data_IF_204228281043
#
_entry.id   IF_204228281043
#
_cell.length_a   1.000
_cell.length_b   1.000
_cell.length_c   1.000
_cell.angle_alpha   90.00
_cell.angle_beta   90.00
_cell.angle_gamma   90.00
#
_symmetry.space_group_name_H-M   'P 1'
#
loop_
_entity.id
_entity.type
_entity.pdbx_description
1 polymer ?
#
# COMPACT_ATOMS: atom_id res chain seq x y z
N UNK A 1 8.89 -55.20 38.03
CA UNK A 1 10.38 -55.88 38.30
C UNK A 1 10.81 -54.91 37.44
N UNK A 2 12.00 -54.03 38.54
CA UNK A 2 13.50 -53.17 38.73
C UNK A 2 13.60 -52.40 37.88
N UNK A 3 13.71 -50.67 38.23
CA UNK A 3 14.71 -50.05 38.56
C UNK A 3 15.89 -50.12 37.28
N UNK A 4 16.56 -49.16 37.11
CA UNK A 4 17.91 -48.15 37.34
C UNK A 4 17.67 -47.26 37.21
N UNK A 5 17.85 -46.17 37.85
CA UNK A 5 18.49 -44.94 37.77
C UNK A 5 19.96 -45.12 37.31
N UNK A 6 20.34 -43.89 36.46
CA UNK A 6 21.67 -43.28 36.92
C UNK A 6 21.96 -42.06 36.59
N UNK A 7 21.65 -41.08 37.36
CA UNK A 7 22.35 -39.88 37.04
C UNK A 7 24.00 -39.43 37.51
N UNK A 8 24.69 -38.71 36.78
CA UNK A 8 25.78 -37.89 37.34
C UNK A 8 25.65 -36.83 36.35
N UNK A 9 26.38 -35.71 36.53
CA UNK A 9 27.13 -34.98 37.38
C UNK A 9 27.78 -33.61 36.79
N UNK A 10 27.68 -32.69 37.28
CA UNK A 10 28.14 -31.56 37.12
C UNK A 10 30.12 -31.89 36.96
N UNK A 11 30.94 -30.96 35.68
CA UNK A 11 31.99 -30.26 36.23
C UNK A 11 32.47 -28.92 35.06
N UNK A 12 32.61 -28.03 35.65
CA UNK A 12 33.06 -26.37 35.75
C UNK A 12 34.85 -26.79 35.12
N UNK A 13 34.86 -25.82 34.38
CA UNK A 13 36.13 -25.64 34.21
C UNK A 13 36.13 -24.27 33.38
N UNK A 14 36.91 -22.97 34.42
CA UNK A 14 37.36 -21.71 34.07
C UNK A 14 38.69 -22.05 33.40
N UNK A 15 38.97 -21.73 32.32
CA UNK A 15 40.65 -21.02 32.27
C UNK A 15 40.51 -19.96 31.72
N UNK A 16 41.77 -18.92 32.79
CA UNK A 16 42.25 -17.72 32.35
C UNK A 16 43.44 -17.88 31.82
N UNK A 17 44.19 -17.16 30.65
CA UNK A 17 45.37 -17.43 30.25
C UNK A 17 45.44 -16.02 29.48
N UNK A 18 46.29 -15.27 30.19
CA UNK A 18 46.84 -13.77 29.87
C UNK A 18 48.11 -14.20 29.10
N UNK A 19 48.22 -12.69 28.41
CA UNK A 19 49.31 -12.77 27.92
C UNK A 19 49.96 -12.57 26.46
N UNK A 20 49.96 -11.29 25.60
CA UNK A 20 51.17 -10.81 24.96
C UNK A 20 50.86 -9.39 24.62
N UNK A 21 51.97 -8.12 24.82
CA UNK A 21 51.98 -7.29 23.78
C UNK A 21 52.75 -7.35 22.69
N UNK A 22 52.39 -7.13 21.67
CA UNK A 22 52.65 -6.60 20.81
C UNK A 22 52.28 -5.27 20.03
N UNK A 23 53.06 -4.28 20.12
CA UNK A 23 53.06 -2.70 19.44
C UNK A 23 53.41 -3.13 18.22
N UNK A 24 53.37 -2.85 17.04
CA UNK A 24 53.55 -1.91 15.70
C UNK A 24 52.20 -0.77 14.80
N UNK A 25 53.06 0.16 14.14
CA UNK A 25 53.31 1.38 13.65
C UNK A 25 52.18 1.71 13.29
N UNK A 26 51.76 3.18 13.64
CA UNK A 26 50.91 3.76 13.02
C UNK A 26 51.12 4.07 12.11
N UNK A 27 50.11 4.26 10.88
CA UNK A 27 49.48 4.73 10.17
C UNK A 27 47.64 5.84 10.15
N UNK A 28 48.54 7.33 10.20
CA UNK A 28 47.33 7.88 10.46
C UNK A 28 46.72 7.85 9.51
N UNK A 29 45.40 7.52 9.73
CA UNK A 29 44.54 7.73 8.60
C UNK A 29 43.73 9.15 8.92
N UNK A 30 44.08 10.53 8.08
CA UNK A 30 42.92 11.39 8.62
C UNK A 30 41.56 10.96 8.66
N UNK A 31 40.53 11.66 9.28
CA UNK A 31 39.07 11.22 9.06
C UNK A 31 38.43 12.27 8.32
N UNK A 32 38.00 11.84 6.90
CA UNK A 32 37.06 11.87 6.04
C UNK A 32 36.04 12.43 6.91
N UNK A 33 36.02 14.14 6.64
CA UNK A 33 34.23 15.11 7.07
C UNK A 33 33.38 14.05 6.45
N UNK A 34 32.90 13.26 7.31
CA UNK A 34 31.40 12.89 7.27
C UNK A 34 30.42 14.42 7.00
N UNK A 35 30.03 15.07 5.74
CA UNK A 35 29.13 16.35 5.85
C UNK A 35 28.39 15.74 6.20
N UNK A 36 27.87 17.32 7.65
CA UNK A 36 26.72 16.79 8.50
C UNK A 36 25.58 16.99 7.81
N UNK A 37 24.92 15.79 7.98
CA UNK A 37 23.10 15.95 8.06
C UNK A 37 22.99 16.80 8.61
N UNK A 38 22.16 18.07 8.09
CA UNK A 38 21.47 19.37 8.76
C UNK A 38 20.43 18.49 9.83
N UNK A 39 20.43 17.90 11.17
CA UNK A 39 19.77 17.92 11.85
C UNK A 39 18.59 19.20 11.77
N UNK A 40 17.75 19.02 11.21
CA UNK A 40 16.42 19.42 11.39
C UNK A 40 15.87 19.39 13.05
N UNK A 41 15.72 20.40 13.57
CA UNK A 41 15.86 20.67 14.94
C UNK A 41 14.19 19.97 15.37
N UNK A 42 14.54 18.73 16.12
CA UNK A 42 12.77 17.89 15.70
C UNK A 42 12.39 18.82 17.30
N UNK A 43 11.42 19.56 16.78
CA UNK A 43 10.29 20.03 18.02
C UNK A 43 9.92 18.94 19.04
N UNK A 44 10.18 19.60 20.28
CA UNK A 44 9.73 18.82 21.54
C UNK A 44 8.50 17.49 21.10
N UNK A 45 8.32 16.68 21.89
CA UNK A 45 6.55 16.50 21.74
C UNK A 45 5.90 16.71 22.31
N UNK A 46 4.51 16.48 21.90
CA UNK A 46 3.84 17.42 22.72
C UNK A 46 3.55 16.63 23.92
N UNK A 47 3.16 16.69 25.02
CA UNK A 47 2.80 15.82 26.08
C UNK A 47 1.85 15.31 25.89
N UNK A 48 0.80 14.48 26.25
CA UNK A 48 -0.46 13.82 26.15
C UNK A 48 -1.40 15.11 27.23
N UNK A 49 -1.18 15.37 27.76
CA UNK A 49 -2.17 16.76 28.51
C UNK A 49 -2.06 18.23 27.95
N UNK A 50 -1.36 18.52 26.85
CA UNK A 50 -0.56 19.30 26.78
C UNK A 50 -2.54 19.96 25.07
N UNK A 51 -2.87 20.61 25.06
CA UNK A 51 -3.93 20.57 24.61
C UNK A 51 -3.61 20.70 22.73
N UNK A 52 -3.92 19.76 21.84
CA UNK A 52 -3.76 19.74 20.52
C UNK A 52 -4.86 20.02 20.10
N UNK A 53 -5.34 20.43 19.30
CA UNK A 53 -6.88 20.85 18.64
C UNK A 53 -6.52 20.98 17.28
N UNK A 54 -7.49 20.34 16.05
CA UNK A 54 -7.60 20.67 14.78
C UNK A 54 -8.62 22.36 14.02
N UNK A 55 -7.91 22.54 13.57
CA UNK A 55 -8.33 24.43 13.26
C UNK A 55 -8.44 24.55 11.67
N UNK A 56 -8.29 23.72 10.94
CA UNK A 56 -8.65 23.02 9.62
C UNK A 56 -8.46 21.81 9.05
N UNK A 57 -9.35 21.69 7.88
CA UNK A 57 -9.10 20.86 7.10
C UNK A 57 -9.32 21.52 5.68
N UNK A 58 -8.20 20.93 4.88
CA UNK A 58 -8.00 21.75 3.32
C UNK A 58 -7.33 20.63 2.34
N UNK A 59 -8.22 20.56 1.01
CA UNK A 59 -7.97 19.36 0.08
C UNK A 59 -7.58 20.11 -0.98
N UNK A 60 -6.63 19.67 -1.91
CA UNK A 60 -6.16 20.07 -2.87
C UNK A 60 -6.20 18.99 -4.00
N UNK A 61 -6.50 19.56 -5.02
CA UNK A 61 -6.67 18.63 -6.76
C UNK A 61 -4.97 18.72 -7.50
N UNK A 62 -4.02 17.73 -7.28
CA UNK A 62 -3.43 17.62 -7.86
C UNK A 62 -2.99 16.89 -8.59
N UNK A 63 -2.43 17.11 -9.81
CA UNK A 63 -1.85 16.11 -11.17
C UNK A 63 -1.19 15.05 -10.28
N UNK A 64 -1.32 13.99 -11.35
CA UNK A 64 -2.20 13.85 -12.64
C UNK A 64 -3.93 13.74 -12.19
N UNK A 65 -4.19 13.29 -11.02
CA UNK A 65 -5.25 12.75 -11.00
C UNK A 65 -5.93 12.68 -9.52
N UNK A 66 -4.95 13.59 -8.36
CA UNK A 66 -4.93 13.12 -6.74
C UNK A 66 -5.94 14.09 -6.45
N UNK A 67 -6.29 13.71 -4.89
CA UNK A 67 -6.63 14.51 -3.96
C UNK A 67 -5.82 14.44 -2.58
N UNK A 68 -5.23 15.87 -2.35
CA UNK A 68 -4.64 15.84 -1.01
C UNK A 68 -4.91 16.73 -0.20
N UNK A 69 -5.29 16.38 1.00
CA UNK A 69 -5.81 16.27 2.42
C UNK A 69 -4.45 17.08 3.46
N UNK A 70 -4.58 18.63 3.79
CA UNK A 70 -3.54 19.14 5.14
C UNK A 70 -5.17 18.94 6.19
N UNK A 71 -4.71 18.74 7.60
CA UNK A 71 -5.17 18.79 8.45
C UNK A 71 -4.44 19.37 9.38
N UNK A 72 -4.80 20.87 9.62
CA UNK A 72 -4.03 21.59 10.68
C UNK A 72 -4.48 22.03 11.92
N UNK A 73 -3.09 22.43 12.76
CA UNK A 73 -3.64 22.09 14.58
C UNK A 73 -2.86 23.82 14.77
N UNK A 74 -3.63 23.81 16.34
CA UNK A 74 -3.29 25.08 17.14
C UNK A 74 -1.85 25.08 17.28
N UNK A 75 -0.67 24.03 17.27
CA UNK A 75 0.31 23.59 17.38
C UNK A 75 1.25 23.72 17.00
N UNK A 76 0.68 24.25 14.76
CA UNK A 76 1.23 24.07 13.75
C UNK A 76 2.11 22.84 13.11
N UNK A 77 1.42 21.78 13.79
CA UNK A 77 1.64 20.17 13.24
C UNK A 77 0.26 20.08 12.09
N UNK A 78 0.70 19.86 10.94
CA UNK A 78 0.29 19.70 9.75
C UNK A 78 -0.29 17.93 9.56
N UNK A 79 -0.72 17.78 9.39
CA UNK A 79 -1.01 16.05 8.92
C UNK A 79 -1.40 16.12 7.47
N UNK A 80 -1.33 14.92 6.81
CA UNK A 80 -1.43 14.95 5.60
C UNK A 80 -1.95 13.78 5.20
N UNK A 81 -3.30 13.45 4.05
CA UNK A 81 -4.21 12.61 3.72
C UNK A 81 -4.07 12.72 2.04
N UNK A 82 -5.03 11.45 1.48
CA UNK A 82 -5.11 11.35 0.20
C UNK A 82 -6.51 10.88 0.69
N UNK A 83 -7.46 11.38 0.75
CA UNK A 83 -8.99 11.49 0.69
C UNK A 83 -9.26 11.09 -0.75
N UNK A 84 -8.84 10.26 -1.75
CA UNK A 84 -9.37 10.22 -3.63
C UNK A 84 -10.58 9.00 -3.80
N UNK A 85 -11.13 9.26 -4.41
CA UNK A 85 -11.15 8.53 -5.33
C UNK A 85 -11.76 8.37 -6.73
N UNK A 86 -10.95 7.57 -7.39
CA UNK A 86 -10.62 8.42 -8.49
C UNK A 86 -12.18 8.41 -9.53
N UNK A 87 -12.22 9.39 -10.33
CA UNK A 87 -13.14 10.33 -11.46
C UNK A 87 -14.05 10.87 -10.09
N UNK A 88 -13.97 10.82 -8.82
CA UNK A 88 -15.22 11.54 -7.97
C UNK A 88 -13.86 12.54 -6.68
N UNK A 89 -13.19 12.98 -7.13
CA UNK A 89 -12.22 13.28 -6.05
C UNK A 89 -12.58 14.74 -5.91
N UNK A 90 -13.66 15.62 -6.08
CA UNK A 90 -14.50 16.78 -5.92
C UNK A 90 -15.98 16.02 -5.02
N UNK A 91 -16.23 14.91 -5.35
CA UNK A 91 -17.21 14.86 -4.71
C UNK A 91 -16.67 14.10 -3.34
N UNK A 92 -15.43 13.91 -3.38
CA UNK A 92 -14.46 13.22 -2.07
C UNK A 92 -14.14 14.16 -1.02
N UNK A 93 -13.83 15.39 -2.07
CA UNK A 93 -13.37 17.19 -0.99
C UNK A 93 -14.86 17.40 -0.55
N UNK A 94 -15.85 17.27 -1.31
CA UNK A 94 -16.87 17.90 -0.68
C UNK A 94 -17.54 16.76 0.75
N UNK A 95 -17.36 15.70 1.32
CA UNK A 95 -17.50 15.19 1.91
C UNK A 95 -16.34 15.03 2.78
N UNK A 96 -14.96 15.47 2.50
CA UNK A 96 -14.53 16.23 3.76
C UNK A 96 -14.53 17.36 4.19
N UNK A 97 -15.11 18.07 3.73
CA UNK A 97 -15.61 19.58 3.93
C UNK A 97 -16.54 19.15 4.86
N UNK A 98 -18.17 18.50 4.70
CA UNK A 98 -19.20 17.94 5.38
C UNK A 98 -18.43 17.42 6.69
N UNK A 99 -17.23 17.07 6.91
CA UNK A 99 -16.66 16.14 8.57
C UNK A 99 -16.13 17.07 8.80
N UNK A 100 -15.78 18.37 8.26
CA UNK A 100 -14.63 19.35 8.76
C UNK A 100 -14.95 19.90 10.63
N UNK A 101 -16.57 19.93 10.06
CA UNK A 101 -17.50 21.19 11.29
C UNK A 101 -17.15 19.84 12.50
N UNK A 102 -17.22 18.98 12.46
CA UNK A 102 -17.33 17.63 13.57
C UNK A 102 -16.06 17.27 14.18
N UNK A 103 -14.83 17.78 13.16
CA UNK A 103 -13.27 17.79 13.91
C UNK A 103 -12.76 19.22 14.66
N UNK A 104 -13.22 20.11 13.97
CA UNK A 104 -12.52 21.45 14.39
C UNK A 104 -12.73 21.52 16.16
N UNK A 105 -11.57 21.79 16.50
CA UNK A 105 -11.57 21.86 18.27
C UNK A 105 -11.36 20.69 18.77
N UNK A 106 -11.49 19.55 18.32
CA UNK A 106 -11.40 18.27 18.73
C UNK A 106 -9.56 17.66 18.61
N UNK A 107 -8.82 16.78 19.50
CA UNK A 107 -7.96 16.89 19.90
C UNK A 107 -7.72 15.27 18.61
N UNK A 108 -6.90 15.66 17.47
CA UNK A 108 -6.54 14.68 16.50
C UNK A 108 -5.78 13.51 16.93
N UNK A 109 -5.34 13.47 18.30
CA UNK A 109 -4.80 12.14 18.70
C UNK A 109 -5.51 10.98 18.62
N UNK A 110 -6.77 10.90 18.91
CA UNK A 110 -8.18 10.13 19.32
C UNK A 110 -8.27 9.42 18.10
N UNK A 111 -7.66 8.87 17.03
CA UNK A 111 -7.95 8.35 15.86
C UNK A 111 -8.52 7.62 16.07
N UNK A 112 -8.64 6.78 16.98
CA UNK A 112 -9.81 5.61 16.33
C UNK A 112 -11.32 6.01 16.81
N UNK A 113 -11.28 6.94 17.85
CA UNK A 113 -12.51 7.24 18.31
C UNK A 113 -13.20 8.67 17.19
N UNK A 114 -12.36 9.60 16.52
CA UNK A 114 -12.24 10.33 15.10
C UNK A 114 -13.31 9.39 14.19
N UNK A 115 -12.72 8.20 13.61
CA UNK A 115 -12.55 7.30 12.96
C UNK A 115 -14.14 6.54 12.95
N UNK A 116 -14.33 5.79 14.30
CA UNK A 116 -15.54 5.71 14.64
C UNK A 116 -16.96 6.46 14.55
N UNK A 117 -16.47 7.45 15.16
CA UNK A 117 -17.36 8.88 15.16
C UNK A 117 -17.99 8.83 13.78
N UNK A 118 -17.03 9.07 13.10
CA UNK A 118 -17.34 10.02 11.39
C UNK A 118 -17.87 8.44 10.95
N UNK A 119 -17.67 7.33 10.94
CA UNK A 119 -18.55 6.00 10.53
C UNK A 119 -19.82 6.04 10.61
N UNK A 120 -19.77 6.37 12.21
CA UNK A 120 -20.89 5.86 12.53
C UNK A 120 -22.34 6.79 12.90
N UNK A 121 -22.00 8.06 12.91
CA UNK A 121 -22.76 9.08 12.79
C UNK A 121 -23.44 9.50 11.66
N UNK A 122 -22.47 8.63 10.45
CA UNK A 122 -23.77 8.29 9.15
C UNK A 122 -24.41 7.51 8.97
N UNK A 123 -25.91 7.99 9.78
CA UNK A 123 -26.86 6.86 9.41
C UNK A 123 -26.41 5.29 8.13
N UNK A 124 -26.57 6.42 7.21
CA UNK A 124 -25.80 5.55 5.93
C UNK A 124 -24.22 5.30 5.29
N UNK A 125 -24.06 3.94 6.21
CA UNK A 125 -22.76 4.06 6.41
C UNK A 125 -22.08 3.06 5.25
N UNK A 126 -20.69 4.04 4.80
CA UNK A 126 -19.98 2.97 3.87
C UNK A 126 -20.14 3.39 2.24
N UNK A 127 -19.80 2.69 1.62
CA UNK A 127 -19.84 2.83 0.13
C UNK A 127 -18.31 3.54 -0.27
N UNK A 128 -18.09 3.86 -1.07
CA UNK A 128 -16.59 4.35 -1.95
C UNK A 128 -16.45 5.46 -1.56
N UNK A 129 -16.83 6.46 -1.30
CA UNK A 129 -17.29 8.11 -1.46
C UNK A 129 -16.59 8.21 0.06
N UNK A 130 -17.67 8.08 0.94
CA UNK A 130 -17.59 8.62 2.52
C UNK A 130 -16.17 7.79 3.33
N UNK A 131 -16.09 6.09 2.57
CA UNK A 131 -14.83 5.51 2.98
C UNK A 131 -13.87 6.33 2.73
N UNK A 132 -13.43 6.45 1.17
CA UNK A 132 -12.39 7.39 0.79
C UNK A 132 -11.96 8.50 1.52
N UNK A 133 -13.10 9.62 1.55
CA UNK A 133 -13.22 10.60 2.50
C UNK A 133 -12.51 10.28 4.06
N UNK A 134 -13.30 9.44 4.79
CA UNK A 134 -12.47 8.98 6.25
C UNK A 134 -11.28 9.05 6.31
N UNK A 135 -11.03 7.75 4.73
CA UNK A 135 -9.53 7.02 5.17
C UNK A 135 -8.26 8.27 5.35
N UNK A 136 -8.97 8.64 3.89
CA UNK A 136 -7.47 10.38 3.71
C UNK A 136 -7.77 10.88 5.18
N UNK A 137 -8.75 11.31 6.02
CA UNK A 137 -8.71 11.56 7.40
C UNK A 137 -7.89 10.72 8.39
N UNK A 138 -8.41 9.89 8.24
CA UNK A 138 -7.14 9.02 9.03
C UNK A 138 -5.83 8.29 9.11
N UNK A 139 -5.57 8.82 7.80
CA UNK A 139 -4.37 8.86 7.21
C UNK A 139 -3.59 10.29 8.27
N UNK A 140 -4.02 11.34 8.03
CA UNK A 140 -4.03 12.72 8.60
C UNK A 140 -3.80 12.72 9.50
N UNK A 141 -5.00 12.12 10.91
CA UNK A 141 -4.61 11.79 11.84
C UNK A 141 -4.03 11.29 12.61
N UNK A 142 -3.25 10.36 12.16
CA UNK A 142 -2.31 9.49 12.22
C UNK A 142 -1.09 9.81 12.02
N UNK A 143 -0.72 11.14 10.86
CA UNK A 143 -0.07 11.79 10.91
C UNK A 143 0.55 12.80 11.64
N UNK A 144 -0.57 13.33 12.21
CA UNK A 144 -0.40 14.08 13.13
C UNK A 144 -0.37 13.78 14.64
N UNK A 145 -0.47 12.14 14.70
CA UNK A 145 -0.15 11.97 15.82
C UNK A 145 0.90 11.23 15.93
N UNK A 146 1.65 10.72 15.28
CA UNK A 146 3.06 10.21 15.23
C UNK A 146 4.44 11.35 15.09
N UNK A 147 3.42 12.88 14.55
CA UNK A 147 4.47 13.90 14.50
C UNK A 147 4.37 14.44 15.85
N UNK A 148 3.02 14.69 16.69
CA UNK A 148 3.03 15.13 17.82
C UNK A 148 3.89 14.17 18.80
N UNK A 149 4.01 13.42 18.73
CA UNK A 149 5.11 12.26 19.88
C UNK A 149 6.52 12.27 19.05
N UNK A 150 6.77 12.42 18.49
CA UNK A 150 8.18 12.65 17.99
C UNK A 150 8.30 11.40 17.00
N UNK A 151 7.75 10.54 16.90
CA UNK A 151 7.48 8.90 16.14
C UNK A 151 6.93 8.36 14.68
N UNK A 152 7.43 7.99 13.85
CA UNK A 152 6.71 6.97 12.89
C UNK A 152 5.48 6.90 13.29
N UNK A 153 4.57 6.49 12.61
CA UNK A 153 3.24 5.74 12.52
C UNK A 153 3.52 4.26 13.28
N UNK A 154 4.39 4.15 12.56
CA UNK A 154 4.51 2.35 12.25
C UNK A 154 4.94 1.61 13.79
N UNK A 155 6.12 2.99 14.75
CA UNK A 155 6.22 2.89 15.85
C UNK A 155 4.98 2.64 16.93
N UNK A 156 3.61 3.45 16.44
CA UNK A 156 2.15 3.89 17.33
C UNK A 156 1.32 2.42 16.98
N UNK A 157 1.72 1.73 16.18
CA UNK A 157 0.98 0.34 15.62
C UNK A 157 1.75 -0.92 16.37
N UNK A 158 2.57 -0.91 16.56
CA UNK A 158 3.57 -1.77 17.21
C UNK A 158 4.77 -1.98 17.17
N UNK A 159 5.25 -0.94 16.32
CA UNK A 159 6.81 -1.59 16.35
C UNK A 159 6.91 -2.10 14.81
N UNK A 160 8.63 -2.20 14.29
CA UNK A 160 8.32 -2.72 12.72
C UNK A 160 8.52 -4.27 12.50
N UNK A 161 7.89 -4.73 11.84
CA UNK A 161 8.03 -6.24 11.45
C UNK A 161 9.63 -6.54 10.86
N UNK A 162 9.73 -5.50 10.02
CA UNK A 162 10.42 -5.77 8.94
C UNK A 162 11.14 -4.25 8.68
N UNK A 163 12.26 -4.22 8.10
CA UNK A 163 13.62 -3.24 7.93
C UNK A 163 13.31 -2.92 6.61
N UNK A 164 12.96 -3.25 5.61
CA UNK A 164 12.31 -3.07 4.43
C UNK A 164 10.98 -3.03 3.89
N UNK A 165 10.79 -2.28 2.76
CA UNK A 165 9.00 -2.67 2.14
C UNK A 165 9.32 -3.06 0.43
N UNK A 166 9.32 -4.09 0.36
CA UNK A 166 8.89 -4.88 -1.13
C UNK A 166 7.97 -4.07 -1.98
N UNK A 167 8.51 -3.36 -3.07
CA UNK A 167 7.59 -2.60 -3.82
C UNK A 167 7.41 -3.50 -5.66
N UNK A 168 6.38 -3.42 -5.96
CA UNK A 168 6.16 -3.22 -7.65
C UNK A 168 6.27 -2.07 -8.45
N UNK A 169 6.41 -2.32 -9.35
CA UNK A 169 5.95 -1.38 -11.00
C UNK A 169 5.09 -1.76 -11.45
N UNK A 170 4.21 -0.88 -12.38
CA UNK A 170 3.71 -1.92 -13.49
C UNK A 170 4.42 -1.15 -14.82
N UNK A 171 4.69 -1.89 -15.42
CA UNK A 171 4.97 -2.44 -16.87
C UNK A 171 4.06 -3.38 -17.92
N UNK A 172 3.61 -3.09 -18.63
CA UNK A 172 3.03 -3.38 -19.72
C UNK A 172 3.70 -4.07 -21.25
N UNK A 173 4.95 -3.69 -21.25
CA UNK A 173 5.92 -4.11 -22.63
C UNK A 173 6.70 -4.37 -21.86
N UNK A 174 7.77 -5.56 -22.65
CA UNK A 174 8.85 -6.02 -22.19
C UNK A 174 10.28 -4.71 -22.48
N UNK A 175 10.01 -3.68 -22.83
CA UNK A 175 11.22 -2.71 -22.65
C UNK A 175 10.83 -1.87 -21.48
N UNK A 176 9.48 -1.94 -20.65
CA UNK A 176 8.86 -1.17 -19.53
C UNK A 176 9.46 -2.16 -18.61
N UNK A 177 9.30 -3.65 -18.63
CA UNK A 177 10.20 -4.49 -17.74
C UNK A 177 11.79 -4.09 -17.31
N UNK A 178 12.55 -4.13 -18.44
CA UNK A 178 13.95 -4.01 -18.68
C UNK A 178 14.11 -2.79 -18.18
N UNK A 179 13.61 -1.69 -18.31
CA UNK A 179 13.86 -0.31 -17.62
C UNK A 179 13.42 -0.41 -16.43
N UNK A 180 12.44 -0.84 -15.66
CA UNK A 180 11.76 -1.15 -14.61
C UNK A 180 13.24 -2.17 -13.91
N UNK A 181 13.80 -2.96 -14.15
CA UNK A 181 14.84 -3.58 -13.91
C UNK A 181 15.86 -2.67 -13.72
N UNK A 182 16.26 -2.34 -14.55
CA UNK A 182 17.23 -1.43 -14.50
C UNK A 182 17.57 0.04 -13.34
N UNK A 183 16.35 -0.28 -12.91
CA UNK A 183 16.08 0.86 -11.63
C UNK A 183 16.08 0.20 -10.68
N UNK A 184 16.30 -0.99 -10.11
CA UNK A 184 16.07 -1.54 -9.62
C UNK A 184 14.89 -2.62 -9.08
N UNK A 185 13.42 -2.58 -9.59
CA UNK A 185 12.52 -3.11 -9.56
C UNK A 185 12.67 -4.69 -9.49
N UNK A 186 12.03 -5.38 -8.49
CA UNK A 186 12.07 -6.75 -8.62
C UNK A 186 10.62 -7.86 -8.82
N UNK A 187 9.75 -7.02 -9.04
CA UNK A 187 8.24 -7.08 -9.16
C UNK A 187 7.62 -5.91 -10.16
N UNK A 188 6.61 -6.65 -11.00
CA UNK A 188 5.88 -6.11 -11.36
C UNK A 188 4.36 -6.30 -11.88
N UNK A 189 3.60 -5.55 -12.21
CA UNK A 189 2.59 -6.28 -12.27
C UNK A 189 1.75 -5.12 -13.50
N UNK A 190 1.21 -6.37 -14.47
CA UNK A 190 0.68 -5.86 -15.86
C UNK A 190 -1.10 -6.01 -15.90
N UNK A 191 -1.64 -5.53 -16.90
CA UNK A 191 -2.99 -5.84 -17.01
C UNK A 191 -2.87 -7.26 -18.50
N UNK A 192 -4.45 -7.70 -18.88
CA UNK A 192 -4.43 -8.27 -19.72
C UNK A 192 -4.03 -8.25 -21.19
N UNK A 193 -3.03 -7.68 -21.92
CA UNK A 193 -2.98 -7.55 -23.42
C UNK A 193 -4.32 -8.28 -24.04
N UNK A 194 -4.40 -6.55 -25.11
CA UNK A 194 -5.63 -6.67 -25.93
C UNK A 194 -5.17 -6.03 -27.48
N UNK A 195 -5.65 -6.91 -28.26
CA UNK A 195 -5.60 -6.30 -29.90
C UNK A 195 -6.16 -5.37 -30.10
N UNK A 196 -7.62 -4.84 -29.50
CA UNK A 196 -8.18 -4.00 -29.62
C UNK A 196 -9.09 -3.70 -28.31
N UNK A 197 -9.52 -2.05 -28.32
CA UNK A 197 -10.39 -1.86 -27.15
C UNK A 197 -11.54 -2.81 -27.18
N UNK A 198 -12.25 -3.45 -26.11
CA UNK A 198 -13.76 -4.39 -26.14
C UNK A 198 -13.76 -4.39 -24.88
N UNK A 199 -15.03 -4.68 -24.46
CA UNK A 199 -15.78 -4.70 -23.49
C UNK A 199 -15.41 -5.59 -22.44
N UNK A 200 -15.15 -7.00 -22.91
CA UNK A 200 -14.57 -7.80 -22.88
C UNK A 200 -13.31 -8.76 -23.14
N UNK A 201 -12.47 -9.52 -22.16
CA UNK A 201 -11.83 -11.00 -23.04
C UNK A 201 -13.18 -12.12 -23.08
N UNK A 202 -14.05 -11.61 -24.58
CA UNK A 202 -14.57 -12.56 -24.79
C UNK A 202 -14.43 -13.73 -25.49
N UNK A 203 -13.42 -12.92 -26.68
CA UNK A 203 -12.80 -14.95 -27.55
C UNK A 203 -11.81 -15.11 -27.04
N UNK A 204 -11.82 -16.80 -27.87
CA UNK A 204 -10.88 -17.25 -27.54
C UNK A 204 -9.06 -17.56 -27.58
N UNK A 205 -9.22 -16.06 -29.26
CA UNK A 205 -8.48 -15.28 -29.63
C UNK A 205 -7.72 -14.61 -28.98
N UNK A 206 -8.61 -13.16 -28.06
CA UNK A 206 -8.24 -12.67 -27.11
C UNK A 206 -7.16 -13.17 -26.14
N UNK A 207 -7.84 -14.32 -25.58
CA UNK A 207 -7.33 -15.01 -24.36
C UNK A 207 -5.77 -15.32 -24.90
N UNK A 208 -6.10 -16.60 -26.27
CA UNK A 208 -4.22 -16.64 -26.52
C UNK A 208 -3.55 -15.35 -26.59
N UNK A 209 -3.96 -14.22 -27.25
CA UNK A 209 -2.98 -13.25 -27.08
C UNK A 209 -2.99 -12.77 -25.99
N UNK A 210 -3.51 -12.37 -25.00
CA UNK A 210 -3.06 -11.76 -23.59
C UNK A 210 -2.30 -13.10 -23.02
N UNK A 211 -1.83 -14.23 -23.22
CA UNK A 211 -1.71 -15.26 -22.35
C UNK A 211 0.01 -15.07 -23.06
N UNK A 212 -0.29 -14.86 -24.64
CA UNK A 212 1.29 -15.01 -25.42
C UNK A 212 1.70 -13.66 -24.89
N UNK A 213 1.58 -12.78 -24.88
CA UNK A 213 1.81 -11.27 -24.38
C UNK A 213 2.66 -11.33 -22.80
N UNK A 214 1.59 -11.87 -21.77
CA UNK A 214 2.40 -12.15 -20.93
C UNK A 214 4.13 -13.29 -21.00
N UNK A 215 3.39 -14.20 -21.75
CA UNK A 215 4.63 -15.13 -21.54
C UNK A 215 5.84 -13.84 -22.11
N UNK A 216 5.66 -12.90 -22.99
CA UNK A 216 6.50 -12.31 -23.77
C UNK A 216 7.27 -11.69 -22.25
N UNK A 217 6.26 -10.69 -21.56
CA UNK A 217 6.71 -10.43 -20.45
C UNK A 217 7.45 -11.19 -19.59
N UNK A 218 7.11 -12.23 -19.43
CA UNK A 218 8.45 -13.14 -18.69
C UNK A 218 9.44 -13.33 -18.98
N UNK A 219 9.66 -13.68 -20.24
CA UNK A 219 10.87 -14.01 -20.97
C UNK A 219 11.81 -12.32 -20.56
N UNK A 220 11.33 -11.26 -20.82
CA UNK A 220 12.29 -9.94 -20.42
C UNK A 220 12.24 -9.94 -19.30
N UNK A 221 11.30 -10.25 -18.30
CA UNK A 221 11.64 -10.50 -16.90
C UNK A 221 12.92 -11.25 -16.36
N UNK A 222 12.52 -12.58 -16.91
CA UNK A 222 13.16 -13.50 -16.31
C UNK A 222 12.88 -14.36 -15.42
N UNK A 223 13.88 -15.55 -14.37
CA UNK A 223 12.78 -16.25 -13.75
C UNK A 223 12.86 -15.75 -12.22
N UNK A 224 13.88 -15.03 -12.15
CA UNK A 224 14.12 -13.83 -10.78
C UNK A 224 13.39 -12.45 -10.22
N UNK A 225 12.40 -12.38 -11.22
CA UNK A 225 11.21 -11.61 -10.89
C UNK A 225 9.95 -11.46 -10.80
N UNK A 226 9.41 -11.10 -10.19
CA UNK A 226 8.05 -11.77 -10.23
C UNK A 226 6.67 -10.79 -11.16
N UNK A 227 6.14 -11.51 -11.26
CA UNK A 227 4.76 -10.35 -12.63
C UNK A 227 3.66 -11.07 -11.77
N UNK A 228 3.29 -10.18 -11.45
CA UNK A 228 1.34 -10.30 -11.37
C UNK A 228 0.79 -9.73 -12.57
N UNK A 229 -1.08 -10.48 -12.80
CA UNK A 229 -2.06 -9.61 -13.74
C UNK A 229 -2.76 -9.50 -13.34
N UNK A 230 -3.52 -8.19 -13.46
CA UNK A 230 -4.84 -7.70 -12.95
C UNK A 230 -5.74 -7.86 -14.31
N UNK A 231 -6.56 -8.55 -13.75
CA UNK A 231 -7.55 -8.55 -14.98
C UNK A 231 -8.74 -7.22 -15.01
N UNK A 232 -8.74 -6.80 -13.55
CA UNK A 232 -10.14 -5.10 -13.59
C UNK A 232 -11.30 -6.56 -13.80
N UNK A 233 -11.46 -7.51 -13.66
CA UNK A 233 -12.76 -8.14 -13.43
C UNK A 233 -13.32 -8.19 -15.10
N UNK A 234 -12.51 -7.65 -15.80
CA UNK A 234 -12.92 -7.39 -17.40
C UNK A 234 -13.22 -8.36 -18.48
N UNK A 235 -13.33 -9.62 -17.53
CA UNK A 235 -13.61 -11.04 -18.37
C UNK A 235 -14.56 -11.92 -18.07
N UNK A 236 -15.04 -12.59 -18.95
CA UNK A 236 -16.11 -13.58 -18.20
C UNK A 236 -15.69 -14.99 -17.06
N UNK A 237 -16.11 -15.46 -16.26
CA UNK A 237 -15.94 -16.08 -15.55
C UNK A 237 -15.35 -17.68 -16.30
N UNK A 238 -16.16 -18.17 -17.39
CA UNK A 238 -15.65 -18.99 -18.03
C UNK A 238 -14.25 -19.15 -18.86
N UNK A 239 -13.77 -17.71 -19.28
CA UNK A 239 -12.92 -17.16 -20.45
C UNK A 239 -11.93 -16.70 -19.19
N UNK A 240 -11.80 -16.55 -17.87
CA UNK A 240 -11.18 -16.11 -16.69
C UNK A 240 -10.48 -17.72 -16.70
N UNK A 241 -10.95 -18.26 -16.10
CA UNK A 241 -10.52 -19.96 -16.19
C UNK A 241 -9.74 -20.68 -17.53
N UNK A 242 -9.81 -19.83 -18.48
CA UNK A 242 -9.02 -20.21 -19.50
C UNK A 242 -7.87 -19.49 -19.67
N UNK A 243 -7.87 -18.33 -19.19
CA UNK A 243 -6.70 -17.35 -19.53
C UNK A 243 -5.96 -18.16 -18.08
N UNK A 244 -6.39 -18.01 -16.89
CA UNK A 244 -5.45 -18.56 -15.37
C UNK A 244 -4.72 -19.66 -16.04
N UNK A 245 -5.37 -20.88 -16.45
CA UNK A 245 -4.68 -22.03 -17.24
C UNK A 245 -4.02 -21.64 -18.18
N UNK A 246 -3.77 -20.96 -19.05
CA UNK A 246 -2.29 -20.67 -19.90
C UNK A 246 -2.19 -19.58 -19.52
N UNK A 247 -1.61 -18.76 -18.21
CA UNK A 247 -0.85 -18.20 -17.62
C UNK A 247 0.13 -18.80 -16.65
N UNK A 248 -0.53 -20.49 -16.09
CA UNK A 248 0.14 -21.37 -15.49
C UNK A 248 1.98 -21.89 -15.36
N UNK A 249 1.96 -21.93 -17.03
CA UNK A 249 2.90 -22.01 -17.34
C UNK A 249 4.21 -20.74 -17.33
N UNK A 250 3.66 -19.34 -17.01
CA UNK A 250 4.27 -18.36 -16.71
C UNK A 250 4.47 -17.90 -15.11
N UNK A 251 4.06 -19.04 -14.58
CA UNK A 251 4.22 -18.64 -12.67
C UNK A 251 3.97 -17.23 -12.62
N UNK A 252 2.73 -16.29 -12.69
CA UNK A 252 2.46 -15.52 -12.35
C UNK A 252 2.39 -15.35 -10.74
N UNK A 253 2.69 -14.42 -10.19
CA UNK A 253 2.83 -14.09 -8.74
C UNK A 253 1.50 -13.95 -7.93
N UNK A 254 0.35 -13.28 -8.38
CA UNK A 254 -0.86 -13.48 -8.34
C UNK A 254 -1.68 -13.35 -9.50
N UNK A 255 -2.78 -13.44 -9.55
CA UNK A 255 -3.73 -12.63 -10.53
C UNK A 255 -4.94 -12.00 -10.18
N UNK A 256 -5.13 -11.03 -10.36
CA UNK A 256 -5.82 -9.78 -9.31
C UNK A 256 -7.51 -9.63 -10.47
N UNK A 257 -8.00 -9.66 -9.66
CA UNK A 257 -9.51 -9.50 -9.98
C UNK A 257 -10.28 -10.47 -11.15
N UNK A 258 -10.19 -11.94 -11.09
CA UNK A 258 -10.21 -12.65 -12.08
C UNK A 258 -11.72 -12.60 -12.44
N UNK A 259 -12.44 -12.65 -11.83
CA UNK A 259 -13.55 -11.97 -12.34
C UNK A 259 -14.37 -10.44 -11.46
N UNK A 260 -15.20 -9.83 -11.53
CA UNK A 260 -15.76 -8.46 -11.26
C UNK A 260 -16.03 -8.42 -9.64
N UNK A 261 -15.56 -7.92 -8.71
CA UNK A 261 -15.58 -8.01 -7.32
C UNK A 261 -17.25 -8.24 -6.69
N UNK A 262 -18.03 -7.74 -7.82
CA UNK A 262 -19.54 -7.71 -6.88
C UNK A 262 -20.04 -9.30 -6.89
N UNK A 263 -19.40 -10.23 -6.88
CA UNK A 263 -19.38 -11.51 -6.43
C UNK A 263 -18.83 -12.66 -5.97
N UNK A 264 -18.13 -12.54 -4.82
CA UNK A 264 -17.23 -12.91 -4.38
C UNK A 264 -17.53 -14.72 -3.99
N UNK A 265 -18.65 -15.14 -4.42
CA UNK A 265 -18.96 -17.08 -4.92
C UNK A 265 -18.23 -17.15 -6.28
N UNK A 266 -18.93 -16.37 -7.16
CA UNK A 266 -17.63 -16.78 -8.13
C UNK A 266 -16.01 -16.88 -8.21
N UNK A 267 -15.47 -15.66 -7.56
CA UNK A 267 -14.41 -15.66 -7.31
C UNK A 267 -13.93 -16.65 -6.73
N UNK A 268 -14.78 -17.10 -5.35
CA UNK A 268 -14.20 -18.34 -4.89
C UNK A 268 -14.18 -19.36 -5.77
N UNK A 269 -14.87 -19.62 -6.45
CA UNK A 269 -15.32 -20.73 -7.41
C UNK A 269 -14.20 -20.81 -8.25
N UNK A 270 -13.37 -19.68 -8.77
CA UNK A 270 -12.32 -19.42 -9.42
C UNK A 270 -11.04 -20.00 -8.54
N UNK A 271 -10.86 -19.40 -7.37
CA UNK A 271 -9.88 -19.60 -6.73
C UNK A 271 -9.73 -21.54 -5.68
N UNK A 272 -10.76 -21.98 -6.38
CA UNK A 272 -10.71 -23.39 -5.91
C UNK A 272 -10.28 -23.96 -7.05
N UNK A 273 -10.54 -23.44 -8.89
CA UNK A 273 -10.03 -24.48 -9.39
C UNK A 273 -8.85 -24.00 -10.13
N UNK A 274 -7.94 -23.55 -9.26
CA UNK A 274 -6.15 -22.90 -10.04
C UNK A 274 -5.57 -23.03 -8.52
N UNK A 275 -4.30 -23.48 -9.02
CA UNK A 275 -3.17 -23.57 -7.90
C UNK A 275 -2.66 -22.24 -7.57
N UNK A 276 -2.58 -21.39 -9.03
CA UNK A 276 -2.10 -19.41 -8.76
C UNK A 276 -2.70 -19.13 -8.11
N UNK A 277 -2.53 -18.22 -7.01
CA UNK A 277 -2.52 -17.28 -5.81
C UNK A 277 -3.59 -16.32 -6.68
N UNK A 278 -4.63 -15.91 -6.03
CA UNK A 278 -5.64 -15.19 -6.32
C UNK A 278 -5.84 -13.56 -5.32
N UNK A 279 -5.65 -12.52 -5.87
CA UNK A 279 -5.59 -11.29 -5.17
C UNK A 279 -7.02 -10.64 -5.74
N UNK A 280 -7.68 -9.80 -4.48
CA UNK A 280 -8.77 -8.72 -4.59
C UNK A 280 -8.95 -7.91 -3.91
N UNK A 281 -9.17 -7.03 -3.64
CA UNK A 281 -9.52 -5.89 -2.47
C UNK A 281 -9.24 -4.59 -2.64
N UNK A 282 -9.12 -3.86 -4.22
CA UNK A 282 -9.33 -2.37 -4.47
C UNK A 282 -10.60 -1.99 -4.49
N UNK A 283 -11.68 -2.69 -4.70
CA UNK A 283 -12.96 -2.48 -4.82
C UNK A 283 -13.98 -2.94 -3.67
N UNK A 284 -13.01 -3.27 -2.69
CA UNK A 284 -13.52 -3.50 -1.42
C UNK A 284 -12.92 -2.79 -0.07
N UNK A 285 -14.27 -2.27 0.48
CA UNK A 285 -14.54 -1.45 1.63
C UNK A 285 -14.76 -1.82 3.12
N UNK A 286 -13.67 -1.50 3.80
CA UNK A 286 -13.89 -1.92 5.36
C UNK A 286 -13.64 -3.40 5.62
N UNK A 287 -13.58 -3.77 6.97
CA UNK A 287 -13.23 -4.88 7.04
C UNK A 287 -14.42 -5.71 7.26
N UNK A 288 -16.13 -4.93 7.24
CA UNK A 288 -17.08 -6.22 6.65
C UNK A 288 -17.12 -6.19 5.52
N UNK A 289 -16.51 -5.85 4.17
CA UNK A 289 -16.40 -6.28 2.70
C UNK A 289 -15.46 -7.58 2.89
N UNK A 290 -13.99 -7.59 3.73
CA UNK A 290 -13.08 -8.17 3.21
C UNK A 290 -13.43 -9.42 4.08
N UNK A 291 -14.57 -9.52 5.03
CA UNK A 291 -14.71 -10.51 6.25
C UNK A 291 -15.40 -11.74 4.80
N UNK A 292 -16.13 -10.80 4.00
CA UNK A 292 -16.88 -11.72 2.98
C UNK A 292 -15.86 -12.40 2.04
N UNK A 293 -14.84 -12.31 2.20
CA UNK A 293 -13.93 -12.27 0.73
C UNK A 293 -12.84 -13.40 1.37
N UNK A 294 -13.08 -13.55 2.88
CA UNK A 294 -12.24 -14.19 3.50
C UNK A 294 -12.73 -15.47 3.66
N UNK A 295 -14.50 -15.58 4.35
CA UNK A 295 -15.22 -16.05 4.55
C UNK A 295 -15.60 -17.49 3.46
N UNK A 296 -15.38 -16.52 2.41
CA UNK A 296 -15.37 -17.45 1.00
C UNK A 296 -14.58 -17.90 0.38
N UNK A 297 -13.28 -17.75 0.57
CA UNK A 297 -11.98 -18.00 0.36
C UNK A 297 -11.61 -17.43 -0.98
N UNK A 298 -12.20 -16.35 -1.25
CA UNK A 298 -12.05 -15.93 -3.23
C UNK A 298 -11.06 -15.12 -2.99
N UNK A 299 -10.35 -15.37 -2.43
CA UNK A 299 -8.57 -14.47 -2.39
C UNK A 299 -7.86 -15.02 -0.82
N UNK A 300 -6.81 -15.37 -1.60
CA UNK A 300 -5.57 -15.36 -0.63
C UNK A 300 -4.32 -14.38 -0.53
N UNK A 301 -4.45 -13.72 -1.31
CA UNK A 301 -4.18 -12.01 -1.12
C UNK A 301 -5.09 -10.80 -1.01
N UNK A 302 -5.01 -10.00 0.19
CA UNK A 302 -5.82 -9.04 -0.04
C UNK A 302 -5.13 -7.85 -0.03
N UNK A 303 -5.94 -6.89 -1.32
CA UNK A 303 -5.44 -5.47 -1.77
C UNK A 303 -5.87 -4.46 -1.23
N UNK A 304 -6.36 -4.06 -0.22
CA UNK A 304 -7.09 -2.78 0.41
C UNK A 304 -6.30 -2.18 0.27
N UNK A 305 -7.23 -0.73 -0.26
CA UNK A 305 -6.16 -0.02 -0.74
C UNK A 305 -6.42 1.41 0.39
N UNK A 306 -5.56 1.77 0.86
CA UNK A 306 -5.45 3.01 2.39
C UNK A 306 -6.41 3.75 2.16
N UNK A 307 -6.81 4.15 0.64
CA UNK A 307 -7.25 5.61 0.68
C UNK A 307 -9.02 5.68 0.36
N UNK A 308 -9.16 3.58 0.37
CA UNK A 308 -10.66 3.41 0.26
C UNK A 308 -11.16 2.78 1.44
N UNK A 309 -10.08 1.76 1.76
CA UNK A 309 -10.62 0.64 2.80
C UNK A 309 -10.68 1.44 4.29
N UNK A 310 -10.58 2.60 4.18
CA UNK A 310 -10.62 2.95 5.81
C UNK A 310 -10.05 3.91 6.38
N UNK A 311 -8.59 3.77 5.57
CA UNK A 311 -7.11 4.11 6.19
C UNK A 311 -6.24 2.94 6.70
N UNK A 312 -5.54 3.68 7.31
CA UNK A 312 -4.72 2.92 7.90
C UNK A 312 -5.26 2.07 9.67
N UNK A 313 -5.72 2.82 10.34
CA UNK A 313 -6.82 2.22 11.07
C UNK A 313 -7.79 0.98 10.48
N UNK A 314 -8.16 1.23 9.97
CA UNK A 314 -9.60 -0.19 9.44
C UNK A 314 -8.33 -1.50 8.60
N UNK A 315 -7.67 -0.92 8.00
CA UNK A 315 -6.69 -1.95 7.35
C UNK A 315 -5.35 -2.75 7.83
N UNK A 316 -5.51 -2.08 9.55
CA UNK A 316 -4.58 -2.82 10.31
C UNK A 316 -5.89 -3.75 10.96
N UNK A 317 -6.86 -3.71 10.75
CA UNK A 317 -7.78 -4.62 11.42
C UNK A 317 -8.08 -5.82 10.19
N UNK A 318 -8.09 -5.43 8.87
CA UNK A 318 -8.47 -6.15 7.69
C UNK A 318 -7.24 -7.03 7.86
N UNK A 319 -5.92 -6.88 8.11
CA UNK A 319 -4.27 -7.69 7.83
C UNK A 319 -4.78 -8.47 8.93
N UNK A 320 -5.25 -8.30 10.17
CA UNK A 320 -4.88 -9.32 11.51
C UNK A 320 -6.23 -10.12 11.27
N UNK A 321 -7.21 -9.76 10.48
CA UNK A 321 -8.62 -10.88 10.18
C UNK A 321 -8.01 -11.67 8.94
N UNK A 322 -6.95 -11.26 8.02
CA UNK A 322 -6.29 -11.52 7.08
C UNK A 322 -5.36 -12.96 7.55
N UNK A 323 -4.59 -12.57 8.54
CA UNK A 323 -3.74 -13.45 8.93
C UNK A 323 -4.02 -14.74 9.69
N UNK A 324 -5.34 -14.95 9.91
CA UNK A 324 -6.33 -15.83 10.86
C UNK A 324 -7.01 -16.89 9.88
N UNK A 325 -7.00 -16.64 8.35
CA UNK A 325 -7.06 -17.07 7.36
C UNK A 325 -6.06 -17.46 6.28
N UNK A 326 -4.76 -17.13 6.77
CA UNK A 326 -3.38 -17.47 6.08
C UNK A 326 -3.36 -16.83 4.59
N UNK A 327 -4.07 -15.77 4.74
CA UNK A 327 -4.18 -14.24 3.83
C UNK A 327 -2.60 -13.44 3.72
N UNK A 328 -2.60 -12.88 2.92
CA UNK A 328 -1.22 -11.74 2.68
C UNK A 328 -1.69 -10.55 2.27
N UNK A 329 -1.13 -9.20 2.41
CA UNK A 329 -1.50 -8.07 2.37
C UNK A 329 -0.29 -7.56 1.10
N UNK A 330 -0.98 -7.22 0.07
CA UNK A 330 -0.20 -6.44 -0.55
C UNK A 330 -1.20 -5.15 -1.03
N UNK A 331 -1.30 -4.19 -0.17
CA UNK A 331 -1.60 -2.80 -0.80
C UNK A 331 -1.87 -2.32 -2.34
N UNK A 332 -3.55 -2.25 -2.61
CA UNK A 332 -3.30 -1.61 -4.24
C UNK A 332 -2.95 0.03 -3.82
N UNK A 333 -2.52 0.56 -4.58
CA UNK A 333 -1.84 1.86 -4.64
C UNK A 333 -1.39 2.46 -5.93
N UNK A 334 -2.56 2.63 -6.83
CA UNK A 334 -1.99 3.32 -8.39
C UNK A 334 -2.35 5.12 -8.12
N UNK A 335 -2.39 5.24 -6.77
CA UNK A 335 -2.21 6.91 -6.27
C UNK A 335 -1.04 7.39 -5.61
N UNK A 336 -1.09 8.44 -5.26
CA UNK A 336 0.04 9.31 -4.81
C UNK A 336 0.65 9.44 -3.62
N UNK A 337 1.89 10.10 -3.74
CA UNK A 337 2.93 9.75 -2.56
C UNK A 337 2.57 9.58 -0.89
N UNK A 338 1.57 9.94 -0.80
CA UNK A 338 0.96 10.46 0.65
C UNK A 338 0.03 8.78 0.37
N UNK A 339 -0.32 8.04 -0.45
CA UNK A 339 -1.28 6.73 0.03
C UNK A 339 0.01 5.28 0.08
N UNK A 340 1.18 6.01 -0.98
CA UNK A 340 2.20 4.92 -0.27
C UNK A 340 3.05 5.15 0.77
N UNK A 341 2.84 6.48 1.75
CA UNK A 341 3.46 6.49 2.53
C UNK A 341 2.75 5.67 3.79
N UNK A 342 1.43 6.08 3.69
CA UNK A 342 0.67 5.02 4.64
C UNK A 342 0.91 3.80 4.24
N UNK A 343 0.98 3.51 3.42
CA UNK A 343 1.16 2.00 2.69
C UNK A 343 2.21 1.85 3.87
N UNK A 344 3.52 2.10 3.41
CA UNK A 344 4.51 1.95 3.90
C UNK A 344 4.46 1.64 5.72
N UNK A 345 4.10 2.51 6.36
CA UNK A 345 3.55 2.77 7.71
C UNK A 345 2.91 1.47 8.12
N UNK A 346 1.71 1.26 7.12
CA UNK A 346 1.08 -0.35 7.78
C UNK A 346 2.16 -1.47 7.60
N UNK A 347 2.54 -1.39 6.28
CA UNK A 347 3.41 -2.48 5.86
C UNK A 347 4.45 -3.24 6.71
N UNK A 348 5.26 -2.27 7.57
CA UNK A 348 6.15 -2.14 8.41
C UNK A 348 5.78 -2.96 9.64
N UNK A 349 4.51 -2.81 10.40
CA UNK A 349 3.94 -3.44 11.45
C UNK A 349 2.98 -4.13 11.07
N UNK A 350 2.51 -4.64 9.99
CA UNK A 350 2.10 -6.16 10.08
C UNK A 350 2.36 -7.43 9.57
N UNK A 351 2.48 -8.33 10.42
CA UNK A 351 3.35 -9.77 9.93
C UNK A 351 3.11 -10.38 8.30
N UNK A 352 1.33 -10.19 7.81
CA UNK A 352 1.77 -10.97 6.71
C UNK A 352 1.16 -10.28 5.82
N UNK A 353 2.38 -9.28 5.26
CA UNK A 353 2.94 -8.24 4.34
C UNK A 353 3.06 -8.95 2.95
N UNK A 354 2.55 -9.58 1.58
CA UNK A 354 3.59 -9.54 1.11
C UNK A 354 4.35 -8.85 -0.07
N UNK A 355 3.91 -7.20 -0.64
CA UNK A 355 4.51 -6.28 -1.51
C UNK A 355 3.52 -5.01 -1.47
N UNK A 356 3.87 -4.23 -1.48
CA UNK A 356 3.41 -2.61 -1.89
C UNK A 356 3.60 -2.33 -3.44
N UNK A 357 2.19 -2.03 -3.71
CA UNK A 357 1.78 -1.40 -5.15
C UNK A 357 2.23 0.35 -5.21
N UNK A 358 2.90 0.31 -5.84
CA UNK A 358 3.53 2.37 -6.25
C UNK A 358 3.52 2.48 -7.65
N UNK A 359 2.79 3.60 -7.84
CA UNK A 359 3.04 4.53 -8.98
C UNK A 359 3.94 5.71 -9.59
N UNK A 360 4.36 6.26 -8.33
CA UNK A 360 5.03 7.23 -7.70
C UNK A 360 5.83 6.86 -6.74
N UNK A 361 7.19 7.66 -6.97
CA UNK A 361 8.11 7.29 -5.57
C UNK A 361 8.08 8.52 -4.75
N UNK A 362 7.47 9.71 -5.20
CA UNK A 362 7.39 11.12 -4.81
C UNK A 362 8.47 12.11 -5.63
N UNK A 363 8.76 11.67 -6.65
CA UNK A 363 9.93 12.88 -7.10
C UNK A 363 8.50 13.72 -7.83
N UNK A 364 9.42 14.86 -7.47
CA UNK A 364 8.52 15.89 -7.63
C UNK A 364 7.38 16.48 -7.15
N UNK A 365 6.77 15.79 -5.73
CA UNK A 365 5.90 15.79 -4.76
C UNK A 365 6.75 15.90 -3.23
N UNK A 366 7.07 14.76 -3.18
CA UNK A 366 7.94 15.22 -1.83
C UNK A 366 9.10 15.94 -1.83
N UNK A 367 9.93 16.78 -0.69
CA UNK A 367 11.11 16.73 -0.56
C UNK A 367 12.16 15.98 -0.52
N UNK A 368 11.64 14.58 -0.11
CA UNK A 368 12.99 13.68 0.32
C UNK A 368 11.55 12.57 -0.59
N UNK A 369 11.85 12.05 -1.91
CA UNK A 369 11.20 10.96 -2.50
C UNK A 369 11.71 9.77 -1.60
N UNK A 370 10.73 8.35 -1.84
CA UNK A 370 11.11 7.18 -1.56
C UNK A 370 12.29 6.52 -2.21
N UNK A 371 13.49 5.66 -1.80
CA UNK A 371 14.54 5.58 -2.59
C UNK A 371 14.48 4.38 -3.01
N UNK A 372 13.96 3.21 -3.76
CA UNK A 372 14.07 2.32 -4.24
C UNK A 372 15.86 1.90 -4.65
N UNK A 373 16.09 0.45 -3.20
CA UNK A 373 17.06 -0.17 -3.56
C UNK A 373 16.83 -1.52 -3.62
N UNK A 374 17.13 -2.18 -4.77
CA UNK A 374 17.11 -4.02 -5.13
C UNK A 374 15.41 -3.93 -4.74
N UNK A 375 14.24 -3.40 -5.37
CA UNK A 375 13.14 -3.62 -4.96
C UNK A 375 12.44 -3.51 -3.56
N UNK A 376 13.26 -2.98 -2.80
CA UNK A 376 12.71 -2.30 -1.71
C UNK A 376 12.87 -0.96 -1.36
N UNK A 377 11.85 -0.15 -0.67
CA UNK A 377 12.12 0.76 0.22
C UNK A 377 12.13 1.17 1.47
N UNK A 378 13.46 1.72 2.45
CA UNK A 378 13.58 2.05 3.82
C UNK A 378 12.49 1.98 4.16
N UNK A 379 12.65 1.92 5.74
CA UNK A 379 11.40 2.53 6.34
C UNK A 379 11.94 3.67 6.47
N UNK A 380 10.86 4.78 6.47
CA UNK A 380 11.09 6.19 7.25
C UNK A 380 11.51 6.37 8.72
N UNK A 381 12.12 7.61 8.93
CA UNK A 381 12.98 7.39 10.48
C UNK A 381 11.93 8.90 10.92
N UNK A 382 11.60 9.63 9.98
CA UNK A 382 10.59 10.54 10.35
C UNK A 382 9.62 11.03 10.90
N UNK A 383 8.88 11.33 12.30
CA UNK A 383 7.32 11.71 12.88
C UNK A 383 6.56 11.35 11.57
N UNK A 384 5.42 10.36 11.96
CA UNK A 384 3.82 10.72 11.37
C UNK A 384 4.15 9.53 10.00
N UNK A 385 4.09 9.86 8.91
CA UNK A 385 3.90 9.46 7.38
C UNK A 385 5.49 9.12 7.20
N UNK A 386 6.02 9.80 7.82
CA UNK A 386 7.39 9.93 7.40
C UNK A 386 8.30 10.80 5.97
N UNK A 387 7.07 11.75 5.77
CA UNK A 387 6.85 12.34 4.31
C UNK A 387 6.94 13.87 4.85
N UNK A 388 7.19 14.75 3.54
CA UNK A 388 7.20 16.59 3.65
C UNK A 388 6.70 16.49 2.41
N UNK A 389 5.47 17.39 2.17
CA UNK A 389 5.15 18.01 0.82
C UNK A 389 6.27 18.74 -0.28
N UNK A 390 6.84 18.63 -1.30
CA UNK A 390 7.46 20.41 -1.65
C UNK A 390 6.68 20.79 -2.30
N UNK A 391 6.06 22.15 -1.72
CA UNK A 391 5.20 22.93 -2.19
C UNK A 391 5.55 23.69 -2.89
N UNK A 392 6.84 24.03 -3.04
CA UNK A 392 7.40 24.92 -4.61
C UNK A 392 7.26 23.49 -5.66
N UNK A 393 7.83 22.38 -5.60
CA UNK A 393 7.38 21.68 -6.73
C UNK A 393 5.79 21.18 -6.68
N UNK A 394 4.95 21.51 -5.98
CA UNK A 394 3.39 21.28 -5.91
C UNK A 394 3.00 22.00 -6.58
N UNK A 395 3.70 23.87 -7.14
CA UNK A 395 2.53 24.94 -7.38
C UNK A 395 2.16 24.53 -9.09
N UNK A 396 2.87 23.98 -9.56
CA UNK A 396 2.27 23.74 -11.28
C UNK A 396 1.40 22.48 -11.11
N UNK A 397 1.46 21.86 -10.12
CA UNK A 397 0.79 20.62 -10.38
C UNK A 397 -0.82 20.96 -9.67
N UNK A 398 -1.11 21.80 -8.85
CA UNK A 398 -2.40 21.89 -8.13
C UNK A 398 -3.36 22.50 -9.53
N UNK A 399 -4.57 21.63 -9.26
CA UNK A 399 -5.76 21.67 -10.19
C UNK A 399 -5.53 20.67 -11.31
N UNK A 400 -6.58 20.08 -11.14
CA UNK A 400 -6.83 19.02 -12.58
C UNK A 400 -8.23 18.87 -12.93
N UNK A 401 -8.60 18.22 -14.17
CA UNK A 401 -9.96 17.89 -14.32
C UNK A 401 -9.94 16.83 -15.10
N UNK A 402 -9.41 15.94 -14.40
CA UNK A 402 -9.26 14.52 -14.53
C UNK A 402 -10.54 13.61 -14.49
N UNK A 403 -11.39 13.09 -15.30
CA UNK A 403 -12.46 12.16 -15.27
C UNK A 403 -12.16 10.81 -15.59
N UNK A 404 -13.10 9.87 -15.18
CA UNK A 404 -13.29 8.24 -15.64
C UNK A 404 -13.79 8.62 -17.15
N UNK A 405 -12.71 7.63 -17.99
CA UNK A 405 -13.42 7.40 -19.06
C UNK A 405 -14.50 6.60 -19.48
N UNK A 406 -15.14 7.20 -20.61
CA UNK A 406 -16.26 6.98 -21.19
C UNK A 406 -15.37 5.61 -22.13
N UNK A 407 -16.04 4.32 -21.84
CA UNK A 407 -15.61 3.47 -22.78
C UNK A 407 -16.68 2.88 -23.31
N UNK A 408 -16.53 2.77 -24.93
CA UNK A 408 -17.42 2.31 -25.72
C UNK A 408 -17.04 0.71 -26.82
N UNK A 409 -17.61 -0.19 -26.81
CA UNK A 409 -17.09 -0.93 -27.85
C UNK A 409 -17.27 -0.47 -28.64
N UNK A 410 -15.96 -0.82 -30.10
CA UNK A 410 -15.82 0.14 -30.95
C UNK A 410 -16.41 -0.67 -32.29
N UNK A 411 -17.47 -1.86 -31.73
CA UNK A 411 -18.03 -2.83 -32.97
C UNK A 411 -19.40 -2.38 -33.09
N UNK A 412 -20.10 -2.25 -31.24
CA UNK A 412 -21.46 -2.44 -31.65
C UNK A 412 -22.50 -1.25 -30.56
N UNK A 413 -20.87 -0.36 -29.59
CA UNK A 413 -21.44 0.97 -29.24
C UNK A 413 -22.23 0.60 -27.29
N UNK A 414 -21.56 -0.75 -27.31
CA UNK A 414 -22.39 -1.52 -26.06
C UNK A 414 -21.21 -0.52 -25.40
N UNK A 415 -21.60 -0.39 -23.78
CA UNK A 415 -20.95 0.50 -22.38
C UNK A 415 -19.69 -1.22 -22.13
N UNK A 416 -18.80 -0.37 -22.09
CA UNK A 416 -17.19 -0.94 -21.55
C UNK A 416 -17.09 -1.01 -19.80
N UNK A 417 -16.87 -2.25 -19.17
CA UNK A 417 -16.17 -1.78 -17.97
C UNK A 417 -14.44 -1.38 -18.25
N UNK A 418 -14.14 -0.38 -17.40
CA UNK A 418 -13.24 -0.28 -16.63
C UNK A 418 -11.75 -0.57 -16.76
#
# INVERSE_FOLDING_TARGET
>A
MRRTNQATSFLSRRAVLSGAFATLGGAVLSPSRAQGAQQTSRAAPIALKDPLKVTKLETFLVKPRWLFLKVHTNAGIVGLGEPILEGRALTCAQAVKEIEPYLLGKDPRQVVHHWQAIYRHAFYRGGPILTSALSGIDMALWDIKGKALGVPVYELLGGPTRQHIRVYAHARTPEAVKAGRARGFTAFKTGPAKRRPSRYLETQAEVRYAADQFGELRRAAGDDVDLAIDFHGAISPALAKVLIKALEPHQPMFIEEPVNCQNHDVMAEIARGTHLPIATGERVFTKWGFREVLEKRAATILQPDLCHAGGITEVRLIAGMAEAYYATIAPHNPLGPISLAAGVQLAASIPNFLCQEQVSLGEGYLKQPFVLHQGYLELPTAPGLGIELDEHALADKIGHDWKNRELFDADDGSVVDW
#
